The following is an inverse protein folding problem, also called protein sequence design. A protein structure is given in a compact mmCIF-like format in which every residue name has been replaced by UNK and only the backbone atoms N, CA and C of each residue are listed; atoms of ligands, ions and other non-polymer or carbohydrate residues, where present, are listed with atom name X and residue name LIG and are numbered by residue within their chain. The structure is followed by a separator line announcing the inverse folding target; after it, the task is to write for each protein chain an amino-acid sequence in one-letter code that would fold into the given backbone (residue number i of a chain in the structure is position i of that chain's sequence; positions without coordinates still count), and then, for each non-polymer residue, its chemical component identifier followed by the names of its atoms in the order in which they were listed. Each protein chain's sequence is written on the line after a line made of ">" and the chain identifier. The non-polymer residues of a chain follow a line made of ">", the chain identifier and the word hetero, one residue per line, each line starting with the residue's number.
data_IF_680867272715
#
_entry.id   IF_680867272715
#
_cell.length_a   1.000
_cell.length_b   1.000
_cell.length_c   1.000
_cell.angle_alpha   90.00
_cell.angle_beta   90.00
_cell.angle_gamma   90.00
#
_symmetry.space_group_name_H-M   'P 1'
#
loop_
_entity.id
_entity.type
_entity.pdbx_description
1 polymer ?
#
# COMPACT_ATOMS: atom_id res chain seq x y z
N UNK A 1 42.60 9.42 12.67
CA UNK A 1 41.99 8.28 12.10
C UNK A 1 40.66 7.72 12.61
N UNK A 2 41.36 6.60 14.12
CA UNK A 2 40.27 5.66 14.75
C UNK A 2 38.74 6.11 14.67
N UNK A 3 38.41 7.63 15.48
CA UNK A 3 37.25 7.91 15.70
C UNK A 3 36.69 8.11 14.30
N UNK A 4 37.11 8.84 13.22
CA UNK A 4 36.51 8.94 11.75
C UNK A 4 35.51 7.54 11.55
N UNK A 5 36.95 6.61 11.48
CA UNK A 5 36.43 5.20 10.63
C UNK A 5 35.72 4.47 11.83
N UNK A 6 35.72 4.48 13.06
CA UNK A 6 34.25 4.77 13.88
C UNK A 6 32.86 5.77 13.70
N UNK A 7 32.94 6.45 13.57
CA UNK A 7 31.89 7.26 13.08
C UNK A 7 31.43 6.99 11.63
N UNK A 8 32.07 6.81 10.16
CA UNK A 8 31.77 6.00 9.37
C UNK A 8 31.12 4.56 9.46
N UNK A 9 31.27 3.88 10.49
CA UNK A 9 30.66 2.66 10.59
C UNK A 9 29.68 2.59 11.35
N UNK A 10 29.46 3.20 11.92
CA UNK A 10 28.08 4.13 13.24
C UNK A 10 27.32 4.60 11.60
N UNK A 11 27.43 5.43 10.95
CA UNK A 11 26.40 5.62 10.33
C UNK A 11 26.17 4.89 9.21
N UNK A 12 26.84 3.72 8.46
CA UNK A 12 26.60 2.63 7.26
C UNK A 12 25.53 2.06 8.19
N UNK A 13 26.01 1.43 9.83
CA UNK A 13 25.21 0.73 10.52
C UNK A 13 23.71 1.17 10.73
N UNK A 14 23.44 2.50 10.70
CA UNK A 14 21.94 3.46 10.80
C UNK A 14 20.93 2.74 9.48
N UNK A 15 21.87 3.31 8.35
CA UNK A 15 21.54 3.12 6.58
C UNK A 15 20.85 1.67 6.58
N UNK A 16 22.08 0.66 7.02
CA UNK A 16 21.35 -0.78 6.89
C UNK A 16 19.95 -1.29 7.66
N UNK A 17 20.03 -0.69 9.03
CA UNK A 17 18.51 -0.87 9.53
C UNK A 17 17.68 -0.16 9.11
N UNK A 18 17.66 0.89 9.05
CA UNK A 18 16.48 1.26 8.01
C UNK A 18 15.67 0.31 7.23
N UNK A 19 16.81 0.06 5.97
CA UNK A 19 16.32 -0.84 5.26
C UNK A 19 15.13 -2.28 5.17
N UNK A 20 16.31 -2.61 6.48
CA UNK A 20 15.62 -4.38 6.79
C UNK A 20 13.98 -4.33 7.59
N UNK A 21 13.84 -3.13 7.81
CA UNK A 21 12.70 -2.83 8.27
C UNK A 21 11.54 -2.64 7.33
N UNK A 22 11.72 -2.27 5.93
CA UNK A 22 10.79 -2.25 4.99
C UNK A 22 10.82 -3.68 4.38
N UNK A 23 12.12 -4.24 3.97
CA UNK A 23 11.91 -5.71 3.74
C UNK A 23 11.84 -6.74 4.48
N UNK A 24 10.94 -6.55 5.72
CA UNK A 24 10.27 -7.43 6.71
C UNK A 24 8.86 -7.24 6.50
N UNK A 25 8.31 -5.63 5.92
CA UNK A 25 7.10 -5.44 5.74
C UNK A 25 6.45 -6.00 4.73
N UNK A 26 7.14 -6.39 3.57
CA UNK A 26 7.25 -6.96 1.63
C UNK A 26 8.29 -8.15 2.03
N UNK A 27 6.93 -9.07 2.40
CA UNK A 27 7.98 -10.67 2.30
C UNK A 27 7.61 -10.84 0.64
N UNK A 28 9.16 -10.82 0.32
CA UNK A 28 9.05 -11.29 -1.47
C UNK A 28 8.64 -12.58 -1.81
N UNK A 29 7.55 -12.69 -2.27
CA UNK A 29 7.07 -13.64 -2.82
C UNK A 29 7.84 -14.20 -3.89
N UNK A 30 8.73 -14.78 -3.93
CA UNK A 30 9.62 -15.96 -4.93
C UNK A 30 8.70 -16.40 -6.01
N UNK A 31 8.59 -15.91 -7.04
CA UNK A 31 8.29 -16.80 -8.43
C UNK A 31 8.52 -17.81 -8.45
N UNK A 32 9.82 -18.48 -8.32
CA UNK A 32 10.15 -19.86 -8.54
C UNK A 32 9.67 -20.76 -7.80
N UNK A 33 8.43 -19.99 -6.65
CA UNK A 33 7.76 -21.24 -5.83
C UNK A 33 6.63 -21.51 -6.51
N UNK A 34 5.97 -21.51 -7.35
CA UNK A 34 4.77 -21.42 -7.95
C UNK A 34 3.76 -22.10 -7.20
N UNK A 35 3.77 -23.38 -6.70
CA UNK A 35 2.80 -23.77 -6.57
C UNK A 35 1.63 -23.16 -5.19
N UNK A 36 2.89 -22.20 -4.56
CA UNK A 36 2.17 -21.12 -3.35
C UNK A 36 1.99 -19.94 -3.68
N UNK A 37 2.59 -19.12 -4.95
CA UNK A 37 2.33 -17.96 -4.83
C UNK A 37 1.28 -17.32 -4.42
N UNK A 38 0.25 -18.04 -4.84
CA UNK A 38 -0.97 -16.81 -4.09
C UNK A 38 -1.39 -17.15 -2.93
N UNK A 39 -0.76 -18.03 -2.45
CA UNK A 39 -1.28 -17.59 -0.32
C UNK A 39 0.20 -16.67 0.22
N UNK A 40 1.11 -16.71 -0.52
CA UNK A 40 2.21 -16.11 0.03
C UNK A 40 1.81 -14.37 -0.54
N UNK A 41 0.90 -14.38 -1.42
CA UNK A 41 1.01 -12.66 -2.16
C UNK A 41 -0.05 -12.13 -1.42
N UNK A 42 -1.77 -13.14 -1.00
CA UNK A 42 -2.12 -13.02 0.28
C UNK A 42 -2.34 -12.47 1.38
N UNK A 43 -1.62 -14.15 1.74
CA UNK A 43 -0.38 -13.60 2.94
C UNK A 43 0.06 -12.38 3.34
N UNK A 44 1.06 -11.85 2.33
CA UNK A 44 1.37 -10.36 1.88
C UNK A 44 0.98 -9.31 2.35
N UNK A 45 -0.79 -9.35 1.47
CA UNK A 45 -0.81 -8.04 1.25
C UNK A 45 -1.85 -7.82 2.71
N UNK A 46 -2.33 -9.18 3.32
CA UNK A 46 -2.90 -9.06 4.47
C UNK A 46 -2.21 -8.52 5.83
N UNK A 47 -0.69 -8.43 5.78
CA UNK A 47 0.28 -7.91 5.92
C UNK A 47 0.59 -6.28 6.27
N UNK A 48 0.42 -6.37 5.12
CA UNK A 48 0.17 -4.72 4.73
C UNK A 48 -0.89 -3.77 4.66
N UNK A 49 -1.59 -4.80 4.68
CA UNK A 49 -3.10 -4.05 4.91
C UNK A 49 -3.60 -2.74 6.10
N UNK A 50 -3.13 -3.13 7.49
CA UNK A 50 -3.22 -2.52 8.32
C UNK A 50 -2.45 -1.05 8.41
N UNK A 51 -1.23 -1.04 7.67
CA UNK A 51 -0.12 0.56 7.21
C UNK A 51 -0.87 1.44 6.52
N UNK A 52 -2.01 0.39 5.60
CA UNK A 52 -2.60 0.97 4.03
C UNK A 52 -3.72 1.81 5.24
N UNK A 53 -4.20 1.77 6.12
CA UNK A 53 -4.96 2.09 6.71
C UNK A 53 -4.84 3.79 7.06
N UNK A 54 -3.81 4.09 7.95
CA UNK A 54 -2.61 5.14 8.21
C UNK A 54 -2.43 5.93 7.17
N UNK A 55 -2.15 4.98 5.84
CA UNK A 55 -1.38 5.78 5.14
C UNK A 55 0.68 5.43 5.36
N UNK A 56 1.04 6.48 4.43
CA UNK A 56 2.64 6.09 4.62
C UNK A 56 3.49 7.67 3.90
N UNK A 57 3.15 9.05 4.61
CA UNK A 57 3.17 10.19 3.83
C UNK A 57 4.80 10.43 3.39
N UNK A 58 5.87 9.47 3.79
CA UNK A 58 7.32 9.63 3.25
C UNK A 58 6.97 8.48 2.40
N UNK A 59 6.69 7.86 1.87
CA UNK A 59 6.34 6.71 0.75
C UNK A 59 4.89 7.43 -0.17
N UNK A 60 4.64 8.81 0.03
CA UNK A 60 3.76 8.81 -0.72
C UNK A 60 2.67 7.70 -0.85
N UNK A 61 2.21 7.17 0.39
CA UNK A 61 1.05 6.08 0.05
C UNK A 61 0.02 7.18 1.19
N UNK A 62 -1.29 7.10 0.25
CA UNK A 62 -2.65 8.04 1.42
C UNK A 62 -3.24 7.20 2.27
N UNK A 63 -4.19 7.47 3.01
CA UNK A 63 -4.96 6.58 3.64
C UNK A 63 -5.30 5.98 2.74
N UNK A 64 -6.16 4.96 3.50
CA UNK A 64 -7.04 4.42 2.64
C UNK A 64 -8.36 4.41 3.88
N UNK A 65 -8.63 4.74 4.94
CA UNK A 65 -9.64 4.81 5.64
C UNK A 65 -9.20 6.52 6.41
N UNK A 66 -10.27 7.45 6.33
CA UNK A 66 -10.76 7.69 5.27
C UNK A 66 -10.19 7.95 3.70
N UNK A 67 -10.56 7.33 2.37
CA UNK A 67 -10.05 7.33 1.10
C UNK A 67 -10.65 8.43 0.75
N UNK A 68 -9.81 9.35 0.21
CA UNK A 68 -10.34 11.01 -0.29
C UNK A 68 -9.92 10.44 -1.94
N UNK A 69 -11.03 10.57 -2.41
CA UNK A 69 -11.84 10.71 -3.96
C UNK A 69 -11.60 11.94 -4.95
N UNK A 70 -11.76 13.00 -3.87
CA UNK A 70 -12.17 14.81 -4.60
C UNK A 70 -12.90 14.68 -4.75
N UNK A 71 -12.98 15.35 -6.14
CA UNK A 71 -14.29 15.47 -7.12
C UNK A 71 -14.62 14.32 -8.30
N UNK A 72 -15.55 13.77 -7.74
CA UNK A 72 -15.72 12.19 -9.20
C UNK A 72 -16.93 13.44 -9.90
N UNK A 73 -17.05 12.66 -11.45
CA UNK A 73 -18.12 12.31 -11.83
C UNK A 73 -18.68 11.05 -12.28
N UNK A 74 -19.96 11.24 -12.29
CA UNK A 74 -20.36 9.91 -12.61
C UNK A 74 -21.05 10.32 -13.87
N UNK A 75 -21.22 8.99 -15.20
CA UNK A 75 -22.31 9.68 -16.79
C UNK A 75 -23.34 8.06 -16.67
N UNK A 76 -24.17 8.40 -16.86
CA UNK A 76 -24.55 7.14 -17.06
C UNK A 76 -25.10 7.43 -18.16
N UNK A 77 -25.03 6.60 -19.17
CA UNK A 77 -25.95 7.34 -20.57
C UNK A 77 -26.76 5.50 -20.96
N UNK A 78 -26.86 4.92 -19.79
CA UNK A 78 -27.88 3.34 -20.45
C UNK A 78 -29.43 3.78 -20.64
N UNK A 79 -30.20 3.46 -21.11
CA UNK A 79 -31.35 3.26 -21.10
C UNK A 79 -32.12 5.40 -21.76
N UNK A 80 -33.03 5.44 -21.48
CA UNK A 80 -33.76 6.72 -22.36
C UNK A 80 -33.38 8.07 -21.99
N UNK A 81 -32.94 7.66 -20.67
CA UNK A 81 -32.11 9.13 -19.73
C UNK A 81 -30.64 9.22 -19.65
N UNK A 82 -30.32 10.19 -19.74
CA UNK A 82 -28.87 10.50 -19.31
C UNK A 82 -28.62 10.78 -17.73
N UNK A 83 -28.15 10.49 -17.07
CA UNK A 83 -27.87 10.95 -15.21
C UNK A 83 -26.20 11.62 -15.45
N UNK A 84 -26.32 12.55 -15.00
CA UNK A 84 -24.91 13.38 -14.56
C UNK A 84 -25.05 13.33 -13.06
N UNK A 85 -24.04 12.76 -12.74
CA UNK A 85 -24.08 13.24 -10.83
C UNK A 85 -22.19 13.66 -10.67
N UNK A 86 -22.31 14.46 -10.23
CA UNK A 86 -20.94 15.24 -9.30
C UNK A 86 -20.88 15.25 -7.85
N UNK A 87 -19.82 14.60 -7.73
CA UNK A 87 -19.95 15.15 -6.22
C UNK A 87 -17.97 15.23 -5.86
N UNK A 88 -18.21 16.47 -4.72
CA UNK A 88 -17.23 17.23 -4.33
C UNK A 88 -16.59 16.36 -3.24
N UNK A 89 -15.64 16.45 -3.02
CA UNK A 89 -14.72 16.30 -0.95
C UNK A 89 -15.15 14.88 -0.90
N UNK A 90 -15.59 13.99 -1.70
CA UNK A 90 -15.94 12.42 -1.79
C UNK A 90 -14.79 11.55 -0.77
N UNK A 91 -15.49 11.38 0.56
CA UNK A 91 -14.43 10.48 1.58
C UNK A 91 -15.13 8.91 1.31
N UNK A 92 -14.21 8.29 0.93
CA UNK A 92 -14.57 6.70 1.14
C UNK A 92 -14.64 6.27 2.47
N UNK A 93 -14.98 4.94 3.31
CA UNK A 93 -14.42 4.25 4.36
C UNK A 93 -15.18 2.86 4.43
N UNK A 94 -14.20 2.67 5.52
CA UNK A 94 -14.30 0.61 5.07
C UNK A 94 -13.24 0.16 4.20
N UNK A 95 -12.74 0.31 3.42
CA UNK A 95 -11.66 0.26 2.31
C UNK A 95 -10.77 -0.90 2.64
N UNK A 96 -10.34 -0.53 4.00
CA UNK A 96 -9.62 -1.57 4.87
C UNK A 96 -10.17 -2.96 4.76
N UNK A 97 -11.45 -3.19 4.74
CA UNK A 97 -11.73 -4.39 5.15
C UNK A 97 -12.00 -5.13 3.57
N UNK A 98 -11.16 -5.43 2.57
CA UNK A 98 -11.23 -5.85 1.07
C UNK A 98 -10.91 -7.37 1.76
N UNK A 99 -11.24 -8.30 1.24
CA UNK A 99 -10.46 -10.04 1.18
C UNK A 99 -10.52 -9.95 -0.46
N UNK A 100 -9.42 -10.74 -0.61
CA UNK A 100 -9.07 -11.06 -1.68
C UNK A 100 -9.35 -12.51 -2.43
N UNK A 101 -10.66 -12.40 -3.11
CA UNK A 101 -10.89 -13.57 -3.97
C UNK A 101 -10.36 -14.31 -4.90
N UNK A 102 -9.96 -13.98 -5.88
CA UNK A 102 -9.34 -13.73 -6.93
C UNK A 102 -8.08 -12.70 -7.24
N UNK A 103 -7.07 -14.11 -7.63
CA UNK A 103 -5.64 -13.51 -8.34
C UNK A 103 -5.15 -14.02 -9.52
N UNK A 104 -5.68 -13.45 -10.72
CA UNK A 104 -5.12 -13.77 -12.16
C UNK A 104 -4.02 -14.08 -12.46
#
# INVERSE_FOLDING_TARGET
>A
MRALNALVVVLLSVHLVSAQQLGTLMKQCHEQFLDRFNECFISAVKRVQPTLVKGNPELNVSSLDPLNLGNISFTQREGPVTVNAFYSDTLVYGVPKFDIKYLE
#
